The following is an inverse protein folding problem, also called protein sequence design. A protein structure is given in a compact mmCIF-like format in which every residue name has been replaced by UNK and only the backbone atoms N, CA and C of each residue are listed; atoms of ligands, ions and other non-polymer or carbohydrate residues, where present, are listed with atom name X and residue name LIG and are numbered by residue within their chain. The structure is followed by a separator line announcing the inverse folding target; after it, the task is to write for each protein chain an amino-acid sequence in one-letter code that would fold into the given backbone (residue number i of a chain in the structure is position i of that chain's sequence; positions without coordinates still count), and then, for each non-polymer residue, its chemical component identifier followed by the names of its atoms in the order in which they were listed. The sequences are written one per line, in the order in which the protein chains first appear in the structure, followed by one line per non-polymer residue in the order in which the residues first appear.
data_IF_566380812916
#
_entry.id   IF_566380812916
#
_cell.length_a   1.000
_cell.length_b   1.000
_cell.length_c   1.000
_cell.angle_alpha   90.00
_cell.angle_beta   90.00
_cell.angle_gamma   90.00
#
_symmetry.space_group_name_H-M   'P 1'
#
loop_
_entity.id
_entity.type
_entity.pdbx_description
1 polymer ?
#
# COMPACT_ATOMS: atom_id res chain seq x y z
N UNK A 1 -0.22 -7.48 -33.11
CA UNK A 1 0.20 -8.29 -33.05
C UNK A 1 1.62 -7.92 -32.35
N UNK A 2 1.47 -7.55 -31.02
CA UNK A 2 2.92 -7.29 -30.51
C UNK A 2 3.12 -8.14 -29.47
N UNK A 3 2.76 -9.86 -28.91
CA UNK A 3 3.16 -10.16 -28.11
C UNK A 3 3.47 -11.51 -28.05
N UNK A 4 4.09 -11.68 -28.99
CA UNK A 4 4.78 -12.87 -29.62
C UNK A 4 6.18 -13.57 -29.53
N UNK A 5 7.47 -13.02 -29.10
CA UNK A 5 8.75 -12.99 -29.18
C UNK A 5 9.42 -12.24 -27.45
N UNK A 6 8.56 -13.19 -26.18
CA UNK A 6 9.46 -13.59 -25.37
C UNK A 6 9.85 -15.04 -24.95
N UNK A 7 11.38 -15.10 -25.85
CA UNK A 7 11.67 -15.89 -26.16
C UNK A 7 12.49 -17.02 -24.74
N UNK A 8 11.89 -18.10 -24.15
CA UNK A 8 12.07 -18.80 -22.92
C UNK A 8 13.72 -19.13 -22.65
N UNK A 9 14.21 -19.07 -22.93
CA UNK A 9 15.90 -19.18 -22.48
C UNK A 9 16.83 -18.43 -21.73
N UNK A 10 16.90 -17.60 -21.40
CA UNK A 10 17.41 -16.32 -20.33
C UNK A 10 16.99 -17.03 -18.89
N UNK A 11 16.43 -17.66 -18.41
CA UNK A 11 16.31 -18.30 -17.39
C UNK A 11 16.55 -19.48 -16.78
N UNK A 12 17.64 -20.19 -17.03
CA UNK A 12 18.35 -21.19 -16.23
C UNK A 12 19.82 -20.76 -15.79
N UNK A 13 19.64 -19.99 -14.60
CA UNK A 13 21.05 -20.03 -13.82
C UNK A 13 20.94 -20.22 -12.48
N UNK A 14 21.03 -21.35 -11.84
CA UNK A 14 21.59 -21.71 -10.94
C UNK A 14 20.82 -21.63 -9.54
N UNK A 15 19.78 -22.02 -9.54
CA UNK A 15 18.80 -22.29 -8.28
C UNK A 15 19.29 -23.28 -7.19
N UNK A 16 20.50 -22.90 -6.11
CA UNK A 16 20.74 -23.01 -4.75
C UNK A 16 19.99 -22.10 -4.06
N UNK A 17 18.52 -22.02 -4.03
CA UNK A 17 17.87 -21.51 -3.45
C UNK A 17 17.52 -21.94 -2.17
N UNK A 18 18.30 -21.06 -1.00
CA UNK A 18 17.83 -21.41 0.49
C UNK A 18 15.83 -21.26 1.19
N UNK A 19 16.11 -22.22 1.79
CA UNK A 19 14.40 -22.39 2.43
C UNK A 19 13.32 -21.84 2.42
N UNK A 20 13.73 -20.24 1.75
CA UNK A 20 13.09 -18.88 2.06
C UNK A 20 11.46 -19.49 1.36
N UNK A 21 11.21 -20.30 0.83
CA UNK A 21 10.00 -20.50 -0.21
C UNK A 21 8.66 -21.53 0.14
N UNK A 22 9.48 -22.11 1.09
CA UNK A 22 8.57 -23.81 1.69
C UNK A 22 7.17 -23.41 2.39
N UNK A 23 7.50 -22.29 3.44
CA UNK A 23 6.73 -22.27 4.55
C UNK A 23 5.62 -21.10 4.34
N UNK A 24 5.28 -20.80 3.28
CA UNK A 24 4.67 -19.89 3.17
C UNK A 24 3.21 -20.32 1.95
N UNK A 25 2.21 -20.43 2.01
CA UNK A 25 1.05 -20.46 0.67
C UNK A 25 1.20 -19.85 -0.65
N UNK A 26 0.62 -19.93 -1.60
CA UNK A 26 0.64 -19.67 -2.81
C UNK A 26 -0.15 -18.05 -2.34
N UNK A 27 -0.17 -16.68 -2.82
CA UNK A 27 -1.51 -15.95 -2.87
C UNK A 27 -2.84 -16.37 -3.58
N UNK A 28 -3.95 -16.60 -3.22
CA UNK A 28 -5.06 -16.95 -3.29
C UNK A 28 -5.78 -16.05 -4.72
N UNK A 29 -6.35 -16.37 -5.00
CA UNK A 29 -7.64 -15.74 -5.94
C UNK A 29 -8.68 -15.69 -5.52
N UNK A 30 -9.82 -14.75 -5.03
CA UNK A 30 -10.48 -14.42 -4.34
C UNK A 30 -11.59 -14.91 -5.12
N UNK A 31 -12.78 -15.32 -4.74
CA UNK A 31 -13.81 -15.53 -5.17
C UNK A 31 -14.52 -14.49 -6.32
N UNK A 32 -14.96 -14.49 -7.43
CA UNK A 32 -15.92 -13.01 -8.01
C UNK A 32 -16.80 -12.22 -7.25
N UNK A 33 -17.46 -13.42 -6.91
CA UNK A 33 -18.83 -12.82 -5.96
C UNK A 33 -18.38 -11.96 -4.87
N UNK A 34 -17.58 -12.88 -4.23
CA UNK A 34 -17.15 -11.69 -2.75
C UNK A 34 -16.14 -9.86 -3.15
N UNK A 35 -15.68 -10.29 -4.46
CA UNK A 35 -14.82 -9.21 -5.03
C UNK A 35 -16.10 -8.02 -4.86
N UNK A 36 -16.93 -8.57 -6.20
CA UNK A 36 -18.36 -7.51 -6.39
C UNK A 36 -18.98 -7.28 -5.58
N UNK A 37 -19.15 -8.39 -4.17
CA UNK A 37 -20.03 -7.33 -3.34
C UNK A 37 -19.29 -6.78 -1.95
N UNK A 38 -18.29 -7.16 -2.22
CA UNK A 38 -17.13 -5.90 -1.00
C UNK A 38 -16.64 -4.92 -2.21
N UNK A 39 -16.83 -4.86 -3.33
CA UNK A 39 -16.70 -3.51 -4.07
C UNK A 39 -17.86 -2.58 -3.53
N UNK A 40 -19.66 -2.96 -4.16
CA UNK A 40 -20.40 -2.79 -3.73
C UNK A 40 -20.90 -2.13 -2.61
N UNK A 41 -20.07 -2.46 -1.21
CA UNK A 41 -20.02 -1.89 -0.14
C UNK A 41 -19.22 -1.22 0.32
N UNK A 42 -18.49 -1.17 -0.24
CA UNK A 42 -17.38 -0.22 -0.07
C UNK A 42 -17.78 1.10 -0.97
N UNK A 43 -18.63 1.03 -2.00
CA UNK A 43 -19.61 2.28 -2.51
C UNK A 43 -20.42 3.02 -1.88
N UNK A 44 -21.22 2.14 -0.80
CA UNK A 44 -22.11 2.29 -0.02
C UNK A 44 -21.74 3.74 1.00
N UNK A 45 -20.24 4.30 1.01
CA UNK A 45 -20.50 4.92 2.00
C UNK A 45 -19.98 6.16 1.55
N UNK A 46 -19.76 6.26 0.03
CA UNK A 46 -19.45 7.07 -0.88
C UNK A 46 -20.33 7.84 -2.27
N UNK A 47 -21.53 6.95 -2.42
CA UNK A 47 -22.01 7.39 -3.61
C UNK A 47 -23.10 7.34 -2.76
N UNK A 48 -24.23 8.52 -3.80
CA UNK A 48 -25.83 8.64 -3.60
C UNK A 48 -26.50 7.33 -3.69
N UNK A 49 -27.72 6.80 -4.06
CA UNK A 49 -28.32 5.60 -3.23
C UNK A 49 -28.71 5.30 -5.26
N UNK A 50 -28.76 6.19 -5.76
CA UNK A 50 -29.28 6.39 -7.51
C UNK A 50 -28.14 5.70 -7.96
N UNK A 51 -26.73 6.52 -7.99
CA UNK A 51 -25.29 5.96 -8.44
C UNK A 51 -25.41 4.41 -8.07
N UNK A 52 -25.02 3.97 -7.04
CA UNK A 52 -24.91 2.95 -6.27
C UNK A 52 -25.53 1.80 -7.32
N UNK A 53 -27.33 2.43 -7.71
CA UNK A 53 -27.71 1.31 -8.00
C UNK A 53 -27.38 1.54 -9.98
N UNK A 54 -26.63 2.42 -10.36
CA UNK A 54 -26.42 2.36 -11.37
C UNK A 54 -25.01 1.04 -11.80
N UNK A 55 -23.92 1.24 -10.63
CA UNK A 55 -23.07 0.57 -10.46
C UNK A 55 -23.52 -1.06 -10.13
N UNK A 56 -24.40 -1.28 -9.47
CA UNK A 56 -25.13 -2.78 -8.91
C UNK A 56 -25.31 -3.30 -9.95
N UNK A 57 -26.03 -2.80 -11.23
CA UNK A 57 -26.54 -3.17 -12.66
C UNK A 57 -25.55 -3.64 -13.01
N UNK A 58 -24.53 -3.04 -13.60
CA UNK A 58 -23.03 -3.56 -14.02
C UNK A 58 -22.38 -4.25 -13.49
N UNK A 59 -22.15 -4.96 -11.82
CA UNK A 59 -21.56 -5.36 -11.45
C UNK A 59 -22.27 -7.01 -11.79
N UNK A 60 -23.73 -6.80 -11.51
CA UNK A 60 -24.60 -7.92 -11.95
C UNK A 60 -24.50 -8.52 -13.16
N UNK A 61 -24.74 -7.64 -14.25
CA UNK A 61 -24.05 -7.70 -15.62
C UNK A 61 -22.54 -8.37 -15.97
N UNK A 62 -21.68 -7.94 -15.13
CA UNK A 62 -20.27 -8.61 -15.38
C UNK A 62 -20.15 -10.01 -14.49
N UNK A 63 -20.68 -9.99 -13.27
CA UNK A 63 -20.87 -10.87 -11.96
C UNK A 63 -21.92 -12.20 -12.69
N UNK A 64 -22.54 -12.37 -13.87
CA UNK A 64 -23.54 -13.03 -14.07
C UNK A 64 -22.72 -14.33 -14.61
N UNK A 65 -24.01 -15.77 -14.60
CA UNK A 65 -22.94 -16.95 -15.19
C UNK A 65 -23.27 -17.05 -17.19
N UNK A 66 -21.67 -17.14 -16.97
CA UNK A 66 -21.13 -17.37 -18.33
C UNK A 66 -21.12 -15.37 -18.74
N UNK A 67 -20.80 -14.64 -18.14
CA UNK A 67 -20.39 -13.47 -17.74
C UNK A 67 -19.11 -13.08 -18.39
N UNK A 68 -18.81 -12.20 -18.54
CA UNK A 68 -16.92 -11.49 -18.84
C UNK A 68 -16.41 -11.89 -17.28
N UNK A 69 -16.80 -11.39 -16.59
CA UNK A 69 -16.49 -11.48 -14.77
C UNK A 69 -16.15 -12.96 -14.74
N UNK A 70 -16.68 -14.01 -15.17
CA UNK A 70 -16.40 -15.48 -14.94
C UNK A 70 -14.93 -15.94 -15.79
N UNK A 71 -15.01 -15.33 -17.80
CA UNK A 71 -14.17 -15.52 -18.13
C UNK A 71 -12.64 -14.88 -17.89
N UNK A 72 -12.90 -13.78 -17.06
CA UNK A 72 -11.54 -13.33 -16.72
C UNK A 72 -11.00 -13.85 -14.69
N UNK A 73 -12.39 -14.41 -14.01
CA UNK A 73 -11.73 -14.80 -12.88
C UNK A 73 -11.28 -16.39 -13.45
N UNK A 74 -11.50 -17.49 -14.27
CA UNK A 74 -11.13 -18.56 -14.84
C UNK A 74 -9.52 -18.12 -15.45
N UNK A 75 -9.29 -16.97 -16.34
CA UNK A 75 -7.95 -16.66 -16.54
C UNK A 75 -7.11 -16.17 -15.57
N UNK A 76 -7.29 -15.25 -14.17
CA UNK A 76 -6.81 -15.10 -12.95
C UNK A 76 -6.38 -16.76 -12.14
N UNK A 77 -7.46 -17.44 -11.98
CA UNK A 77 -6.95 -19.36 -11.50
C UNK A 77 -6.28 -19.60 -12.54
N UNK A 78 -5.57 -19.80 -14.14
CA UNK A 78 -5.46 -20.31 -14.84
C UNK A 78 -4.16 -19.68 -14.52
N UNK A 79 -4.00 -18.34 -14.69
CA UNK A 79 -2.47 -17.97 -14.10
C UNK A 79 -2.17 -18.05 -12.63
N UNK A 80 -2.65 -18.10 -11.79
CA UNK A 80 -2.73 -18.20 -10.32
C UNK A 80 -1.73 -20.11 -10.44
N UNK A 81 -2.56 -20.86 -11.03
CA UNK A 81 -1.92 -22.30 -11.18
C UNK A 81 -0.57 -22.29 -12.32
N UNK A 82 -0.27 -21.24 -13.02
CA UNK A 82 1.04 -20.98 -13.58
C UNK A 82 1.76 -20.20 -13.43
N UNK A 83 1.76 -19.64 -11.82
CA UNK A 83 3.19 -18.85 -11.31
C UNK A 83 3.22 -18.59 -9.87
N UNK A 84 4.43 -18.82 -9.61
CA UNK A 84 4.73 -18.19 -8.06
C UNK A 84 3.68 -17.14 -7.41
N UNK A 85 3.21 -16.36 -7.63
CA UNK A 85 2.64 -15.30 -7.03
C UNK A 85 1.84 -14.96 -8.31
N UNK A 86 0.48 -14.77 -8.52
CA UNK A 86 -0.27 -14.60 -9.69
C UNK A 86 -0.46 -12.82 -10.11
N UNK A 87 -0.04 -12.33 -8.75
CA UNK A 87 -0.60 -10.71 -8.87
C UNK A 87 0.82 -9.62 -8.80
N UNK A 88 1.62 -10.55 -8.08
CA UNK A 88 3.36 -9.92 -7.85
C UNK A 88 3.52 -8.99 -9.07
N UNK A 89 3.70 -9.70 -10.02
CA UNK A 89 4.88 -8.71 -11.27
C UNK A 89 3.42 -7.98 -11.80
N UNK A 90 2.45 -8.39 -11.91
CA UNK A 90 1.37 -7.28 -12.92
C UNK A 90 1.29 -6.30 -11.55
N UNK A 91 0.84 -5.84 -10.18
CA UNK A 91 1.13 -5.00 -9.20
C UNK A 91 2.70 -4.45 -9.67
N UNK A 92 3.80 -5.06 -9.13
CA UNK A 92 5.52 -4.17 -9.64
C UNK A 92 5.15 -3.49 -11.08
N UNK A 93 4.50 -4.11 -11.93
CA UNK A 93 4.48 -3.06 -13.62
C UNK A 93 3.78 -1.94 -13.40
N UNK A 94 2.33 -2.71 -13.29
CA UNK A 94 1.37 -1.63 -12.95
C UNK A 94 1.98 -0.12 -11.80
N UNK A 95 2.26 -0.81 -11.15
CA UNK A 95 2.03 0.03 -9.68
C UNK A 95 3.67 1.35 -9.58
N UNK A 96 4.14 0.87 -10.44
CA UNK A 96 6.08 1.41 -10.36
C UNK A 96 6.47 1.37 -11.64
N UNK A 97 6.34 0.39 -12.52
CA UNK A 97 7.75 0.65 -13.54
C UNK A 97 7.01 0.89 -14.93
N UNK A 98 5.59 0.89 -15.12
CA UNK A 98 4.96 2.00 -16.32
C UNK A 98 4.55 3.64 -15.91
N UNK A 99 4.61 3.73 -14.49
CA UNK A 99 4.99 4.79 -13.68
C UNK A 99 5.64 5.88 -13.78
N UNK A 100 5.61 6.88 -15.24
CA UNK A 100 6.55 8.64 -15.68
C UNK A 100 6.32 9.46 -14.54
N UNK A 101 5.95 9.21 -13.48
CA UNK A 101 5.85 10.11 -12.41
C UNK A 101 7.10 10.42 -11.61
N UNK A 102 8.09 11.78 -11.22
CA UNK A 102 8.92 11.49 -10.50
C UNK A 102 9.47 10.37 -9.38
N UNK A 103 10.45 9.72 -9.34
CA UNK A 103 10.38 8.80 -8.02
C UNK A 103 10.54 9.77 -6.53
N UNK A 104 11.31 10.93 -6.54
CA UNK A 104 11.20 11.56 -5.23
C UNK A 104 9.48 11.99 -4.94
N UNK A 105 9.33 11.70 -4.12
CA UNK A 105 7.63 12.23 -3.17
C UNK A 105 6.52 11.45 -4.05
N UNK A 106 6.61 10.98 -5.17
CA UNK A 106 5.54 10.30 -5.54
C UNK A 106 5.53 8.68 -5.45
N UNK A 107 7.01 8.33 -5.55
CA UNK A 107 7.10 6.49 -5.57
C UNK A 107 7.93 5.79 -4.17
N UNK A 108 9.11 6.82 -3.81
CA UNK A 108 10.53 6.33 -2.89
C UNK A 108 9.50 6.98 -1.81
N UNK A 109 9.55 6.50 -0.53
CA UNK A 109 9.08 7.07 0.84
C UNK A 109 10.76 7.05 1.74
N UNK A 110 10.91 8.30 2.15
CA UNK A 110 12.12 8.64 3.11
C UNK A 110 11.32 7.80 4.97
N UNK A 111 12.14 8.01 5.75
CA UNK A 111 12.39 7.57 6.81
C UNK A 111 13.27 8.85 7.68
N UNK A 112 12.86 9.43 8.95
CA UNK A 112 13.34 10.66 9.50
C UNK A 112 13.46 9.81 10.81
N UNK A 113 14.46 9.91 11.11
CA UNK A 113 15.35 9.33 12.65
C UNK A 113 16.37 10.20 13.19
N UNK A 114 15.72 9.29 14.50
CA UNK A 114 16.61 10.80 15.78
C UNK A 114 17.64 11.37 15.64
N UNK A 115 17.60 12.48 15.89
CA UNK A 115 18.98 13.29 15.79
C UNK A 115 20.05 12.93 16.16
N UNK A 116 20.86 12.12 14.95
CA UNK A 116 22.19 11.51 15.94
C UNK A 116 23.25 12.82 15.34
N UNK A 117 24.18 13.31 16.61
CA UNK A 117 25.10 14.24 16.45
C UNK A 117 26.56 13.67 16.32
N UNK A 118 26.73 12.36 15.63
CA UNK A 118 27.61 11.33 14.66
C UNK A 118 26.90 10.55 13.90
N UNK A 119 27.13 10.71 12.77
CA UNK A 119 26.41 9.81 11.14
C UNK A 119 27.65 8.57 11.50
N UNK A 120 28.54 8.49 11.92
CA UNK A 120 29.63 6.95 11.40
C UNK A 120 29.13 6.05 11.94
N UNK A 121 28.13 5.53 12.91
CA UNK A 121 27.58 4.30 13.41
C UNK A 121 26.37 3.90 12.67
N UNK A 122 26.15 4.42 12.04
CA UNK A 122 24.55 4.04 10.96
C UNK A 122 24.74 3.13 10.18
N UNK A 123 26.03 3.15 9.49
CA UNK A 123 26.46 2.47 8.39
C UNK A 123 26.59 0.57 8.38
N UNK A 124 26.64 0.33 9.85
CA UNK A 124 27.38 -0.87 9.82
C UNK A 124 26.50 -2.35 10.37
N UNK A 125 25.55 -1.93 10.92
CA UNK A 125 24.78 -3.51 11.11
C UNK A 125 24.31 -4.10 10.10
N UNK A 126 23.59 -3.68 9.67
CA UNK A 126 22.46 -4.48 8.62
C UNK A 126 23.09 -4.91 7.55
N UNK A 127 23.89 -4.05 6.56
CA UNK A 127 24.84 -4.98 5.25
C UNK A 127 25.61 -6.22 6.39
N UNK A 128 26.15 -5.92 7.59
CA UNK A 128 27.13 -6.76 7.97
C UNK A 128 26.08 -8.01 8.82
N UNK A 129 24.70 -7.97 8.96
CA UNK A 129 24.01 -9.27 9.20
C UNK A 129 23.79 -10.12 8.16
N UNK A 130 23.62 -9.23 7.20
CA UNK A 130 22.79 -10.40 5.43
C UNK A 130 24.26 -10.77 5.32
N UNK A 131 25.88 -10.19 5.24
CA UNK A 131 27.03 -10.57 4.61
C UNK A 131 27.42 -11.24 5.61
N UNK A 132 27.06 -11.31 6.61
CA UNK A 132 28.12 -12.31 8.26
C UNK A 132 27.51 -13.67 8.64
N UNK A 133 25.60 -13.78 8.22
CA UNK A 133 25.60 -14.96 8.77
C UNK A 133 24.81 -16.10 7.91
N UNK A 134 24.64 -15.12 6.94
CA UNK A 134 23.96 -16.19 5.27
C UNK A 134 22.71 -16.56 5.66
N UNK A 135 21.74 -15.94 7.10
CA UNK A 135 20.50 -16.29 7.27
C UNK A 135 19.97 -15.21 7.79
N UNK A 136 18.80 -14.95 7.26
CA UNK A 136 18.01 -13.58 8.04
C UNK A 136 16.69 -14.84 9.11
N UNK A 137 16.59 -13.87 9.86
CA UNK A 137 15.50 -14.85 10.89
C UNK A 137 14.28 -14.42 10.17
N UNK A 138 13.33 -15.66 10.23
CA UNK A 138 11.77 -15.95 9.73
C UNK A 138 11.25 -15.01 10.65
N UNK A 139 10.41 -13.66 9.89
CA UNK A 139 9.16 -13.08 10.94
C UNK A 139 8.07 -14.08 10.91
N UNK A 140 7.16 -13.92 11.96
CA UNK A 140 6.20 -14.05 12.47
C UNK A 140 4.85 -12.97 12.16
N UNK A 141 3.63 -13.03 11.94
CA UNK A 141 3.02 -12.31 11.95
C UNK A 141 1.50 -13.22 12.87
N UNK A 142 0.62 -12.95 13.53
CA UNK A 142 -0.34 -13.80 14.15
C UNK A 142 -0.14 -15.49 14.26
N UNK A 143 1.43 -15.30 14.27
CA UNK A 143 1.92 -17.27 14.60
C UNK A 143 1.95 -17.56 13.51
N UNK A 144 1.65 -17.29 12.11
CA UNK A 144 2.35 -17.85 11.10
C UNK A 144 3.56 -17.25 10.18
N UNK A 145 4.28 -17.69 9.79
CA UNK A 145 5.40 -17.27 8.78
C UNK A 145 5.14 -15.86 7.75
N UNK A 146 6.20 -15.38 7.81
CA UNK A 146 6.26 -14.03 6.41
C UNK A 146 7.33 -14.94 5.25
N UNK A 147 6.96 -14.38 4.00
CA UNK A 147 7.72 -14.21 3.34
C UNK A 147 8.63 -13.48 3.41
N UNK A 148 9.89 -13.97 3.24
CA UNK A 148 11.20 -12.95 3.09
C UNK A 148 12.06 -13.02 1.58
N UNK A 149 11.13 -12.59 0.47
CA UNK A 149 11.84 -12.72 -0.87
C UNK A 149 11.86 -11.40 -1.01
N UNK A 150 11.73 -10.34 -0.14
CA UNK A 150 11.38 -9.22 -0.59
C UNK A 150 13.33 -8.59 0.79
N UNK A 151 13.85 -8.91 1.19
CA UNK A 151 15.17 -8.81 1.62
C UNK A 151 16.16 -8.80 0.59
N UNK A 152 16.36 -9.88 0.11
CA UNK A 152 17.70 -9.89 -0.81
C UNK A 152 17.33 -8.96 -2.17
N UNK A 153 16.08 -7.94 -1.93
CA UNK A 153 15.74 -7.09 -3.05
C UNK A 153 16.09 -5.64 -2.72
N UNK A 154 16.67 -5.62 -1.16
CA UNK A 154 16.82 -4.21 -0.68
C UNK A 154 18.45 -4.02 -0.98
N UNK A 155 19.23 -5.05 -1.15
CA UNK A 155 20.77 -4.50 -1.61
C UNK A 155 20.77 -5.14 -3.04
N UNK A 156 22.28 -4.72 -3.39
CA UNK A 156 22.93 -4.70 -5.18
C UNK A 156 21.59 -4.65 -5.97
N UNK A 157 20.83 -3.95 -5.29
CA UNK A 157 19.46 -3.55 -6.88
C UNK A 157 19.72 -1.97 -7.14
N UNK A 158 18.83 -1.57 -8.57
CA UNK A 158 18.97 -0.29 -8.85
C UNK A 158 17.40 -0.68 -10.14
N UNK A 159 16.90 0.96 -9.82
CA UNK A 159 15.62 0.58 -11.00
C UNK A 159 16.33 1.78 -11.98
N UNK A 160 16.29 1.20 -13.38
CA UNK A 160 16.82 1.73 -14.75
C UNK A 160 15.72 2.47 -15.38
N UNK A 161 16.12 3.58 -15.33
CA UNK A 161 14.98 3.95 -16.57
C UNK A 161 15.02 3.44 -17.81
N UNK A 162 13.78 3.86 -18.34
CA UNK A 162 13.94 3.06 -19.79
C UNK A 162 12.65 3.81 -20.23
N UNK A 163 12.20 4.02 -21.77
CA UNK A 163 11.67 4.81 -22.53
C UNK A 163 9.97 4.70 -22.87
N UNK A 164 9.31 3.91 -21.97
CA UNK A 164 8.29 3.64 -22.15
C UNK A 164 8.15 3.17 -20.58
N UNK A 165 8.14 1.93 -20.13
CA UNK A 165 8.65 1.43 -18.76
C UNK A 165 9.99 1.61 -18.27
N UNK A 166 10.25 1.63 -17.00
CA UNK A 166 11.67 0.94 -16.42
C UNK A 166 11.39 0.10 -16.08
N UNK A 167 12.93 -0.75 -15.39
CA UNK A 167 12.96 -1.94 -15.11
C UNK A 167 14.33 -2.45 -13.76
N UNK A 168 13.76 -3.66 -13.16
CA UNK A 168 14.88 -3.04 -11.95
C UNK A 168 16.04 -4.17 -11.89
N UNK A 169 17.64 -3.56 -12.08
CA UNK A 169 18.23 -4.49 -12.34
C UNK A 169 18.89 -5.49 -11.05
N UNK A 170 19.36 -6.54 -10.83
CA UNK A 170 19.51 -6.88 -9.83
C UNK A 170 21.40 -7.76 -9.82
N UNK A 171 22.31 -7.33 -9.20
CA UNK A 171 23.53 -7.79 -9.07
C UNK A 171 24.16 -8.74 -8.14
N UNK A 172 23.43 -9.17 -6.53
CA UNK A 172 23.33 -9.67 -5.83
C UNK A 172 23.51 -11.48 -6.15
N UNK A 173 23.14 -11.59 -7.18
CA UNK A 173 23.58 -12.69 -7.28
C UNK A 173 24.45 -13.64 -8.54
N UNK A 174 25.57 -12.51 -8.89
CA UNK A 174 26.85 -12.54 -9.83
C UNK A 174 27.60 -13.52 -9.26
N UNK A 175 28.49 -13.98 -10.24
CA UNK A 175 29.75 -14.47 -10.16
C UNK A 175 30.70 -13.11 -10.02
N UNK A 176 30.18 -12.25 -9.49
CA UNK A 176 31.34 -10.94 -9.08
C UNK A 176 30.44 -9.70 -8.78
N UNK A 177 29.46 -10.22 -7.35
CA UNK A 177 28.00 -9.46 -6.79
C UNK A 177 29.05 -8.29 -6.26
N UNK A 178 28.47 -7.29 -6.32
CA UNK A 178 28.99 -6.35 -5.70
C UNK A 178 29.38 -5.83 -3.86
N UNK A 179 30.86 -5.79 -4.17
CA UNK A 179 31.08 -5.62 -2.63
C UNK A 179 31.60 -4.51 -2.16
N UNK A 180 31.03 -3.29 -2.94
CA UNK A 180 30.93 -2.02 -2.20
C UNK A 180 29.55 -1.07 -2.30
N UNK A 181 29.95 -0.13 -1.90
CA UNK A 181 28.88 1.03 -1.48
C UNK A 181 28.92 2.15 -1.99
N UNK A 182 28.01 3.26 -2.92
CA UNK A 182 28.35 4.70 -3.56
C UNK A 182 28.02 5.58 -2.67
N UNK A 183 28.83 6.40 -2.55
CA UNK A 183 28.39 7.52 -1.27
C UNK A 183 28.25 8.82 -2.05
N UNK A 184 27.72 9.54 -1.97
CA UNK A 184 27.47 10.88 -2.67
C UNK A 184 27.35 12.26 -1.84
N UNK A 185 28.32 12.97 -1.73
CA UNK A 185 28.40 14.24 -0.92
C UNK A 185 28.94 15.38 -1.97
N UNK A 186 28.47 16.49 -1.75
CA UNK A 186 27.95 17.98 -2.54
C UNK A 186 27.93 17.10 -3.92
N UNK A 187 27.18 16.59 -3.94
CA UNK A 187 26.94 16.14 -5.68
C UNK A 187 27.74 15.26 -6.32
N UNK A 188 29.09 14.96 -5.93
CA UNK A 188 30.03 14.27 -6.29
C UNK A 188 29.70 13.08 -5.89
N UNK A 189 30.48 11.70 -6.64
CA UNK A 189 29.74 10.56 -6.47
C UNK A 189 31.35 9.88 -6.32
N UNK A 190 31.94 9.17 -5.06
CA UNK A 190 33.24 8.31 -4.78
C UNK A 190 32.70 7.50 -3.55
N UNK A 191 33.91 6.73 -3.57
CA UNK A 191 34.30 5.92 -1.99
C UNK A 191 34.63 6.65 -1.08
N UNK A 192 34.44 6.46 0.20
CA UNK A 192 33.35 6.98 1.26
C UNK A 192 34.45 8.10 1.75
N UNK A 193 34.07 9.65 2.34
CA UNK A 193 34.85 10.36 2.90
C UNK A 193 34.12 11.69 3.63
N UNK A 194 33.60 11.75 4.73
CA UNK A 194 33.66 12.79 6.12
C UNK A 194 33.07 13.99 5.15
N UNK A 195 31.37 14.45 5.70
CA UNK A 195 30.89 15.28 6.06
C UNK A 195 30.78 16.51 5.99
N UNK A 196 29.09 17.07 6.16
CA UNK A 196 28.71 18.75 6.63
C UNK A 196 28.58 19.79 5.29
N UNK A 197 27.09 20.63 4.80
CA UNK A 197 26.24 21.07 5.78
C UNK A 197 25.34 21.50 4.55
N UNK A 198 24.20 22.46 5.23
CA UNK A 198 23.09 22.70 6.00
C UNK A 198 22.04 22.86 5.93
N UNK A 199 20.45 23.43 7.14
CA UNK A 199 19.77 24.01 6.86
C UNK A 199 18.46 23.71 5.95
N UNK A 200 17.40 23.96 6.06
CA UNK A 200 16.20 24.82 6.26
C UNK A 200 14.71 24.42 5.51
N UNK A 201 13.12 25.35 5.40
CA UNK A 201 12.33 25.30 7.22
C UNK A 201 10.90 25.66 6.94
N UNK A 202 10.24 25.71 7.57
CA UNK A 202 8.56 26.14 7.75
C UNK A 202 7.71 26.01 6.45
N UNK A 203 6.55 26.01 6.27
CA UNK A 203 5.21 25.65 8.13
C UNK A 203 3.76 25.94 7.57
N UNK A 204 2.68 25.57 8.08
CA UNK A 204 1.39 26.00 8.53
C UNK A 204 0.13 25.66 7.29
N UNK A 205 -1.12 25.80 7.21
CA UNK A 205 -2.35 25.78 8.40
C UNK A 205 -3.80 25.24 7.78
N UNK A 206 -4.24 24.46 8.18
CA UNK A 206 -5.89 24.90 8.64
C UNK A 206 -7.39 24.56 7.33
N UNK A 207 -7.63 23.43 6.78
CA UNK A 207 -8.85 23.23 6.17
C UNK A 207 -9.09 21.88 5.49
N UNK A 208 -10.42 21.79 5.65
CA UNK A 208 -11.07 20.81 5.27
C UNK A 208 -12.00 20.17 5.77
N UNK A 209 -13.73 19.70 5.13
CA UNK A 209 -14.82 18.95 5.73
C UNK A 209 -15.63 17.79 5.27
N UNK A 210 -15.42 17.10 4.22
CA UNK A 210 -15.46 16.51 3.35
C UNK A 210 -15.27 14.99 3.38
N UNK A 211 -15.68 13.76 3.63
CA UNK A 211 -15.96 12.20 3.84
C UNK A 211 -15.47 11.91 2.25
N UNK A 212 -14.10 11.06 1.94
CA UNK A 212 -13.45 10.96 1.00
C UNK A 212 -12.88 9.34 1.09
N UNK A 213 -12.96 8.79 0.01
CA UNK A 213 -12.15 7.46 -0.79
C UNK A 213 -11.09 7.92 0.16
N UNK A 214 -10.11 6.94 1.17
CA UNK A 214 -9.61 5.84 1.90
C UNK A 214 -8.91 5.01 1.44
N UNK A 215 -7.80 4.74 1.38
CA UNK A 215 -7.02 3.13 1.57
C UNK A 215 -5.57 3.11 2.78
N UNK A 216 -5.86 2.15 3.62
CA UNK A 216 -5.08 1.52 4.60
C UNK A 216 -4.22 0.42 3.93
N UNK A 217 -2.88 0.24 3.80
CA UNK A 217 -2.10 -0.81 3.26
C UNK A 217 -1.30 -2.01 4.27
N UNK A 218 -2.32 -3.06 3.73
CA UNK A 218 -2.44 -4.56 4.23
C UNK A 218 -1.11 -5.05 3.80
N UNK A 219 -0.19 -5.76 4.52
CA UNK A 219 0.96 -6.76 4.01
C UNK A 219 0.47 -7.86 3.89
N UNK A 220 1.13 -8.40 2.67
CA UNK A 220 0.56 -9.58 1.51
C UNK A 220 1.22 -10.35 2.14
N UNK A 221 2.90 -10.65 2.79
CA UNK A 221 3.52 -11.50 2.64
C UNK A 221 3.69 -12.95 3.69
N UNK A 222 2.52 -12.66 4.15
CA UNK A 222 1.83 -13.73 5.01
C UNK A 222 1.75 -15.49 2.87
N UNK A 223 1.57 -14.51 2.01
CA UNK A 223 1.89 -15.32 0.86
C UNK A 223 3.21 -15.07 0.19
N UNK A 224 3.49 -16.25 -0.77
CA UNK A 224 4.94 -16.45 -1.46
C UNK A 224 4.92 -15.04 -2.75
N UNK A 225 5.91 -14.53 -2.68
CA UNK A 225 6.17 -13.49 -3.82
C UNK A 225 5.01 -12.07 -3.09
N UNK A 226 4.10 -12.07 -2.01
CA UNK A 226 3.20 -11.44 -1.22
C UNK A 226 4.12 -9.72 -0.86
N UNK A 227 3.17 -9.14 -1.69
CA UNK A 227 3.72 -7.53 -1.36
C UNK A 227 2.52 -6.90 -0.63
N UNK A 228 1.75 -6.15 -1.21
CA UNK A 228 0.26 -5.26 -0.43
C UNK A 228 -1.28 -5.44 -1.39
N UNK A 229 -2.00 -5.05 -0.15
CA UNK A 229 -3.12 -5.23 -0.52
C UNK A 229 -3.57 -3.80 0.03
N UNK A 230 -5.47 -2.94 -0.31
CA UNK A 230 -5.71 -1.91 0.23
C UNK A 230 -6.62 -2.48 1.05
N UNK A 231 -6.98 -1.99 2.21
CA UNK A 231 -8.36 -2.01 2.96
C UNK A 231 -8.78 -0.54 2.92
N UNK A 232 -9.70 -0.84 2.40
CA UNK A 232 -10.63 0.50 1.88
C UNK A 232 -11.51 1.08 3.70
N UNK A 233 -11.72 2.53 3.35
CA UNK A 233 -11.68 3.83 4.50
C UNK A 233 -12.68 4.62 3.72
N UNK A 234 -13.98 5.15 4.77
CA UNK A 234 -14.35 4.77 5.77
C UNK A 234 -15.57 3.52 5.22
N UNK A 235 -16.02 2.65 6.25
CA UNK A 235 -16.83 1.90 6.09
C UNK A 235 -18.36 2.53 6.64
N UNK A 236 -19.40 1.81 6.15
CA UNK A 236 -20.74 2.55 6.98
C UNK A 236 -20.73 2.71 8.02
N UNK A 237 -20.10 2.04 9.00
CA UNK A 237 -20.35 2.22 10.18
C UNK A 237 -18.89 2.87 10.60
N UNK A 238 -17.95 2.98 10.31
CA UNK A 238 -17.11 4.34 10.19
C UNK A 238 -17.83 6.04 9.71
N UNK A 239 -18.85 6.06 8.79
CA UNK A 239 -19.21 7.26 8.41
C UNK A 239 -20.53 7.11 9.70
N UNK A 240 -21.33 6.19 9.69
CA UNK A 240 -22.48 6.76 11.29
C UNK A 240 -21.66 7.28 12.42
N UNK A 241 -20.46 6.61 12.53
CA UNK A 241 -19.55 6.98 14.05
C UNK A 241 -19.27 8.57 13.38
N UNK A 242 -18.50 8.98 12.74
CA UNK A 242 -17.84 10.30 12.14
C UNK A 242 -19.12 11.28 12.50
N UNK A 243 -19.82 11.10 11.53
CA UNK A 243 -21.53 11.38 11.61
C UNK A 243 -22.10 11.77 12.99
N UNK A 244 -21.61 10.98 14.15
CA UNK A 244 -22.34 10.96 15.71
C UNK A 244 -21.55 11.79 16.32
N UNK A 245 -20.28 11.50 15.84
CA UNK A 245 -18.79 11.90 16.70
C UNK A 245 -18.84 13.79 17.54
N UNK A 246 -18.94 14.75 16.59
CA UNK A 246 -19.51 16.21 16.98
C UNK A 246 -20.78 16.73 17.17
N UNK A 247 -22.19 15.69 16.75
CA UNK A 247 -23.45 15.88 17.47
C UNK A 247 -23.92 15.51 18.30
N UNK A 248 -23.67 16.56 19.24
CA UNK A 248 -24.25 17.18 20.64
C UNK A 248 -25.66 16.32 21.37
N UNK A 249 -26.58 15.90 20.27
CA UNK A 249 -27.52 14.83 20.60
C UNK A 249 -27.46 14.02 20.53
N UNK A 250 -26.42 13.34 20.36
CA UNK A 250 -26.32 11.95 20.16
C UNK A 250 -25.24 11.44 21.86
N UNK A 251 -26.03 10.56 22.82
CA UNK A 251 -25.48 10.13 23.73
C UNK A 251 -24.21 9.53 23.61
N UNK A 252 -23.29 10.21 24.63
CA UNK A 252 -21.76 9.40 24.58
C UNK A 252 -22.11 7.99 24.57
N UNK A 253 -22.84 7.41 25.03
CA UNK A 253 -22.99 6.03 24.75
C UNK A 253 -22.94 5.07 23.89
N UNK A 254 -24.18 5.57 22.76
CA UNK A 254 -24.27 5.63 21.62
C UNK A 254 -23.22 5.62 20.58
N UNK A 255 -22.74 6.94 21.00
CA UNK A 255 -21.03 7.47 20.31
C UNK A 255 -19.89 6.24 20.54
N UNK A 256 -19.95 5.44 21.58
CA UNK A 256 -18.98 4.76 22.22
C UNK A 256 -19.21 3.10 21.26
N UNK A 257 -20.90 3.22 20.97
CA UNK A 257 -21.12 2.08 20.49
C UNK A 257 -20.64 1.88 19.06
N UNK A 258 -21.30 2.85 18.23
CA UNK A 258 -20.83 3.33 17.00
C UNK A 258 -19.48 3.06 16.77
N UNK A 259 -18.42 3.65 17.49
CA UNK A 259 -16.84 3.00 17.71
C UNK A 259 -16.39 1.85 17.81
N UNK A 260 -17.57 1.04 18.41
CA UNK A 260 -16.86 -0.50 18.42
C UNK A 260 -17.67 -0.87 17.02
N UNK A 261 -18.90 -0.89 16.34
CA UNK A 261 -19.00 -0.94 15.43
C UNK A 261 -18.39 -0.64 13.98
N UNK A 262 -17.85 0.37 14.03
CA UNK A 262 -16.50 1.31 12.91
C UNK A 262 -15.08 0.25 13.09
N UNK A 263 -14.83 0.10 14.34
CA UNK A 263 -13.50 -0.57 14.59
C UNK A 263 -13.35 -2.12 14.27
N UNK A 264 -14.65 -3.02 15.05
CA UNK A 264 -15.16 -4.14 14.37
C UNK A 264 -14.84 -4.45 12.79
N UNK A 265 -15.83 -3.99 12.61
CA UNK A 265 -15.92 -3.66 10.76
C UNK A 265 -14.94 -3.36 10.06
N UNK A 266 -13.98 -2.44 10.26
CA UNK A 266 -12.49 -2.17 10.08
C UNK A 266 -11.10 -3.10 10.36
N UNK A 267 -11.72 -3.94 11.59
CA UNK A 267 -10.57 -4.68 11.97
C UNK A 267 -11.05 -6.34 10.98
N UNK A 268 -12.66 -6.59 10.71
CA UNK A 268 -12.64 -8.15 9.99
C UNK A 268 -12.33 -7.99 8.42
N UNK A 269 -12.65 -6.29 7.55
CA UNK A 269 -12.22 -5.68 6.37
C UNK A 269 -10.08 -6.35 6.68
N UNK A 270 -9.73 -5.64 7.59
CA UNK A 270 -8.08 -5.94 8.09
C UNK A 270 -7.88 -7.72 7.69
N UNK A 271 -9.01 -7.84 8.66
CA UNK A 271 -8.45 -10.26 8.81
C UNK A 271 -8.66 -10.69 7.01
N UNK A 272 -9.65 -9.79 6.72
CA UNK A 272 -10.53 -10.08 5.20
C UNK A 272 -9.34 -9.94 4.16
N UNK A 273 -8.02 -8.87 4.07
CA UNK A 273 -7.53 -8.24 3.66
C UNK A 273 -5.66 -9.27 4.05
N UNK A 274 -5.63 -9.56 5.17
CA UNK A 274 -4.49 -10.26 5.94
C UNK A 274 -4.69 -11.86 4.86
N UNK A 275 -6.01 -12.29 5.00
CA UNK A 275 -6.35 -13.60 4.19
C UNK A 275 -6.22 -13.82 2.65
N UNK A 276 -6.00 -12.69 2.18
CA UNK A 276 -5.87 -12.62 0.85
C UNK A 276 -6.96 -12.57 0.19
N UNK A 277 -7.68 -11.66 0.93
CA UNK A 277 -9.44 -11.91 0.35
C UNK A 277 -9.96 -10.44 -0.15
N UNK A 278 -8.75 -9.12 0.17
CA UNK A 278 -8.95 -8.02 -0.42
C UNK A 278 -9.52 -7.94 -1.91
N UNK A 279 -10.25 -6.64 -2.41
CA UNK A 279 -10.83 -6.29 -3.62
C UNK A 279 -9.69 -5.95 -4.32
N UNK A 280 -8.73 -5.46 -4.27
CA UNK A 280 -8.30 -3.96 -5.20
C UNK A 280 -7.44 -4.81 -5.88
N UNK A 281 -6.51 -5.67 -5.00
CA UNK A 281 -5.44 -6.69 -6.61
C UNK A 281 -6.24 -7.61 -6.87
N UNK A 282 -7.78 -7.69 -6.87
CA UNK A 282 -8.17 -8.44 -8.04
C UNK A 282 -9.08 -8.12 -8.97
N UNK A 283 -9.61 -6.85 -8.71
CA UNK A 283 -10.42 -6.08 -9.31
C UNK A 283 -9.11 -5.42 -10.66
N UNK A 284 -7.98 -4.96 -9.60
CA UNK A 284 -6.85 -4.61 -10.60
C UNK A 284 -6.29 -5.69 -12.11
N UNK A 285 -6.38 -7.37 -11.17
CA UNK A 285 -6.36 -8.11 -11.49
C UNK A 285 -7.22 -8.40 -13.07
N UNK A 286 -8.23 -8.26 -12.52
CA UNK A 286 -9.47 -8.85 -13.78
C UNK A 286 -9.27 -7.88 -14.63
N UNK A 287 -9.05 -6.25 -14.38
CA UNK A 287 -8.79 -4.93 -15.70
C UNK A 287 -7.65 -5.74 -16.36
N UNK A 288 -6.51 -6.22 -15.43
CA UNK A 288 -5.61 -6.46 -16.80
C UNK A 288 -5.25 -7.71 -17.02
N UNK A 289 -5.95 -9.15 -16.63
CA UNK A 289 -6.09 -9.82 -17.49
C UNK A 289 -7.48 -9.84 -18.76
N UNK A 290 -8.20 -8.74 -18.86
CA UNK A 290 -8.72 -8.36 -20.34
C UNK A 290 -7.98 -7.53 -21.25
N UNK A 291 -7.14 -6.96 -20.46
CA UNK A 291 -6.07 -6.44 -21.17
C UNK A 291 -5.00 -7.43 -21.69
N UNK A 292 -4.60 -8.22 -21.32
CA UNK A 292 -3.83 -9.38 -21.95
C UNK A 292 -5.07 -10.56 -23.10
N UNK A 293 -5.89 -10.54 -22.55
CA UNK A 293 -6.74 -11.01 -23.36
C UNK A 293 -7.14 -10.09 -25.11
N UNK A 294 -6.70 -9.30 -24.87
CA UNK A 294 -6.72 -8.12 -25.69
C UNK A 294 -8.12 -7.66 -26.08
N UNK A 295 -9.02 -7.78 -25.21
CA UNK A 295 -10.69 -7.19 -25.08
C UNK A 295 -10.74 -5.76 -24.79
N UNK A 296 -12.04 -5.46 -25.00
CA UNK A 296 -12.12 -4.15 -24.46
C UNK A 296 -12.48 -4.21 -22.81
N UNK A 297 -11.98 -2.75 -22.52
CA UNK A 297 -12.02 -2.75 -21.04
C UNK A 297 -13.90 -2.71 -20.70
N UNK A 298 -13.76 -3.73 -19.71
CA UNK A 298 -14.80 -4.49 -18.96
C UNK A 298 -15.75 -2.93 -18.08
N UNK A 299 -17.04 -2.95 -18.58
CA UNK A 299 -17.78 -1.22 -18.39
C UNK A 299 -17.49 -1.13 -16.92
N UNK A 300 -17.85 -1.89 -15.81
CA UNK A 300 -17.29 -2.04 -14.32
C UNK A 300 -16.12 -0.87 -14.44
N UNK A 301 -14.76 -1.01 -15.34
CA UNK A 301 -13.62 -0.53 -14.89
C UNK A 301 -13.41 1.23 -15.47
N UNK A 302 -14.61 1.62 -16.33
CA UNK A 302 -15.30 2.72 -16.70
C UNK A 302 -16.51 3.50 -16.52
N UNK A 303 -16.82 2.94 -15.51
CA UNK A 303 -17.72 3.49 -14.44
C UNK A 303 -17.14 4.59 -13.68
N UNK A 304 -18.01 5.58 -13.42
CA UNK A 304 -17.47 6.43 -12.70
C UNK A 304 -17.75 6.86 -11.28
N UNK A 305 -18.29 5.70 -10.44
CA UNK A 305 -18.00 4.98 -9.35
C UNK A 305 -16.54 4.40 -9.10
N UNK A 306 -16.38 3.48 -10.46
CA UNK A 306 -14.73 2.91 -10.31
C UNK A 306 -13.69 4.05 -10.14
N UNK A 307 -13.74 5.28 -10.86
CA UNK A 307 -13.33 6.34 -10.85
C UNK A 307 -12.94 6.86 -9.41
N UNK A 308 -13.83 7.14 -8.64
CA UNK A 308 -14.28 8.20 -7.36
C UNK A 308 -13.39 6.65 -6.47
N UNK A 309 -13.69 5.55 -6.52
CA UNK A 309 -13.09 4.51 -6.08
C UNK A 309 -11.87 4.07 -5.94
N UNK A 310 -10.80 4.27 -7.35
CA UNK A 310 -9.73 4.46 -7.22
C UNK A 310 -8.87 5.95 -7.16
N UNK A 311 -9.45 7.04 -6.85
CA UNK A 311 -9.47 8.06 -6.57
C UNK A 311 -8.49 8.78 -5.24
N UNK A 312 -7.92 7.62 -4.51
CA UNK A 312 -7.59 7.66 -2.97
C UNK A 312 -7.45 9.36 -2.63
N UNK A 313 -7.95 9.97 -2.21
CA UNK A 313 -8.14 11.36 -1.57
C UNK A 313 -7.58 11.32 -0.21
N UNK A 314 -7.10 9.90 0.53
CA UNK A 314 -6.31 9.90 1.73
C UNK A 314 -6.15 8.61 1.01
N UNK A 315 -4.37 8.63 1.60
CA UNK A 315 -3.61 7.15 1.93
C UNK A 315 -2.82 7.14 3.05
N UNK A 316 -3.45 6.22 3.91
CA UNK A 316 -2.75 5.44 5.36
C UNK A 316 -1.80 4.57 5.36
N UNK A 317 -0.78 4.44 6.23
CA UNK A 317 0.34 3.23 6.32
C UNK A 317 0.83 3.46 8.00
N UNK A 318 0.57 2.57 8.63
CA UNK A 318 1.14 1.94 9.83
C UNK A 318 2.97 1.29 9.18
N UNK A 319 3.92 2.35 9.91
CA UNK A 319 4.95 1.32 9.78
C UNK A 319 5.58 1.12 11.15
N UNK A 320 5.33 -0.06 11.91
CA UNK A 320 5.39 0.10 13.24
C UNK A 320 7.14 -0.27 13.49
N UNK A 321 8.02 0.91 13.93
CA UNK A 321 9.18 0.28 14.20
C UNK A 321 9.78 0.37 15.98
N UNK A 322 10.84 -0.08 16.51
CA UNK A 322 11.18 -0.06 17.49
C UNK A 322 12.10 0.83 17.72
N UNK A 323 12.21 1.82 16.81
CA UNK A 323 13.21 3.21 16.84
C UNK A 323 12.18 4.27 16.65
N UNK A 324 12.37 5.33 17.63
CA UNK A 324 12.31 6.43 17.67
C UNK A 324 11.91 7.57 16.04
N UNK A 325 11.46 6.96 15.39
CA UNK A 325 11.22 7.10 14.25
C UNK A 325 9.88 7.12 13.11
N UNK A 326 10.03 7.64 12.10
CA UNK A 326 8.10 7.69 10.87
C UNK A 326 9.08 7.95 9.65
N UNK A 327 8.37 6.69 8.70
CA UNK A 327 8.14 6.79 7.06
C UNK A 327 7.58 8.35 6.82
N UNK A 328 7.62 8.61 5.58
CA UNK A 328 6.82 9.89 5.13
C UNK A 328 6.96 9.24 3.37
N UNK A 329 5.57 9.92 2.57
CA UNK A 329 5.25 9.43 1.48
C UNK A 329 4.92 10.60 0.98
N UNK A 330 4.64 10.87 -0.33
CA UNK A 330 3.71 11.45 -0.76
C UNK A 330 1.83 11.18 -1.20
N UNK A 331 1.28 12.30 -1.60
CA UNK A 331 0.07 11.64 -1.54
C UNK A 331 -0.32 10.54 -2.68
N UNK A 332 -1.25 10.04 -3.27
CA UNK A 332 -1.67 9.67 -4.82
C UNK A 332 -1.88 10.46 -5.62
N UNK A 333 -3.05 11.39 -5.15
CA UNK A 333 -3.65 12.18 -6.25
C UNK A 333 -3.36 13.69 -6.31
N UNK A 334 -3.58 14.49 -6.49
CA UNK A 334 -3.06 16.10 -5.83
C UNK A 334 -3.84 16.91 -5.57
N UNK A 335 -5.17 16.18 -5.06
CA UNK A 335 -6.01 16.93 -4.01
C UNK A 335 -6.47 16.09 -2.85
N UNK A 336 -5.28 15.18 -2.56
CA UNK A 336 -5.15 14.19 -2.10
C UNK A 336 -3.80 14.56 -0.48
N UNK A 337 -3.94 13.38 0.47
CA UNK A 337 -3.44 13.87 1.48
C UNK A 337 -2.50 11.93 1.54
N UNK A 338 -1.59 12.10 2.56
CA UNK A 338 -0.98 11.06 2.50
C UNK A 338 -0.40 11.10 3.92
N UNK A 339 -1.07 10.08 5.46
CA UNK A 339 -0.52 10.00 6.79
C UNK A 339 0.16 8.86 7.16
N UNK A 340 1.27 8.86 7.16
CA UNK A 340 1.99 7.38 7.78
C UNK A 340 2.29 7.15 9.40
N UNK A 341 2.13 6.69 9.75
CA UNK A 341 2.39 6.72 11.11
C UNK A 341 3.39 5.31 12.01
N UNK A 342 4.20 5.74 13.06
CA UNK A 342 4.53 4.49 13.59
C UNK A 342 3.68 4.66 15.12
N UNK A 343 3.10 4.07 15.51
CA UNK A 343 2.78 3.55 17.41
C UNK A 343 3.89 3.59 18.32
N UNK A 344 4.31 4.02 19.25
CA UNK A 344 5.12 3.68 20.76
C UNK A 344 4.26 3.00 21.48
N UNK A 345 5.05 3.09 22.99
CA UNK A 345 4.33 2.66 24.03
C UNK A 345 3.27 3.74 24.58
N UNK A 346 4.35 4.87 24.58
CA UNK A 346 3.58 5.97 24.96
C UNK A 346 3.14 7.60 24.21
N UNK A 347 3.39 7.54 22.56
CA UNK A 347 3.02 8.54 21.70
C UNK A 347 2.68 7.54 20.53
N UNK A 348 2.71 8.52 19.62
CA UNK A 348 2.35 7.99 17.64
C UNK A 348 3.51 9.12 17.19
N UNK A 349 4.25 8.26 16.30
CA UNK A 349 4.42 9.41 14.98
C UNK A 349 3.84 9.74 14.16
N UNK A 350 3.37 10.98 13.72
CA UNK A 350 2.58 10.83 12.08
C UNK A 350 3.49 11.66 11.47
N UNK A 351 3.39 11.35 10.16
CA UNK A 351 3.78 11.85 8.81
C UNK A 351 2.78 12.36 7.90
N UNK A 352 2.60 13.52 7.74
CA UNK A 352 1.58 13.95 6.98
C UNK A 352 1.87 14.76 6.02
N UNK A 353 1.40 14.24 4.82
CA UNK A 353 1.94 15.67 3.00
C UNK A 353 0.54 16.02 2.62
N UNK A 354 0.69 16.69 1.73
CA UNK A 354 -0.41 17.28 0.92
C UNK A 354 0.15 17.90 -0.23
N UNK A 355 -0.48 18.31 -1.12
CA UNK A 355 0.37 19.01 -2.84
C UNK A 355 -0.09 20.32 -2.67
N UNK A 356 0.77 21.27 -2.41
CA UNK A 356 0.40 22.74 -2.30
C UNK A 356 -0.03 23.16 -3.30
N UNK A 357 -0.18 22.67 -4.81
CA UNK A 357 -0.98 23.10 -5.62
C UNK A 357 -2.50 22.86 -5.86
N UNK A 358 -2.85 22.04 -4.74
CA UNK A 358 -4.40 22.04 -4.39
C UNK A 358 -4.82 22.81 -3.55
N UNK A 359 -5.16 23.71 -3.63
CA UNK A 359 -5.94 24.63 -2.67
C UNK A 359 -7.18 24.02 -1.44
N UNK A 360 -7.54 23.37 -1.96
CA UNK A 360 -8.54 22.33 -0.80
C UNK A 360 -7.39 21.83 -0.33
N UNK A 361 -6.36 21.11 -0.06
CA UNK A 361 -5.26 20.39 0.80
C UNK A 361 -4.49 21.26 1.84
N UNK A 362 -3.74 21.03 3.23
CA UNK A 362 -2.75 21.50 3.85
C UNK A 362 -2.31 20.94 4.72
N UNK A 363 -0.95 20.02 4.71
CA UNK A 363 -1.09 19.06 5.27
C UNK A 363 -0.66 19.80 7.18
N UNK A 364 -0.64 20.89 7.68
CA UNK A 364 -0.65 20.82 8.83
C UNK A 364 -1.81 21.06 9.40
N UNK A 365 -2.83 21.31 8.35
CA UNK A 365 -4.21 21.22 8.89
C UNK A 365 -4.33 19.74 9.08
N UNK A 366 -4.35 18.47 8.39
CA UNK A 366 -4.42 17.30 8.47
C UNK A 366 -3.77 16.31 9.64
N UNK A 367 -2.59 17.29 10.20
CA UNK A 367 -1.47 16.62 11.19
C UNK A 367 -2.24 17.81 12.55
N UNK A 368 -2.78 18.88 12.54
CA UNK A 368 -3.98 19.44 13.71
C UNK A 368 -4.97 19.01 13.95
N UNK A 369 -6.03 18.86 13.06
CA UNK A 369 -7.33 18.49 13.01
C UNK A 369 -6.98 16.81 13.62
N UNK A 370 -6.29 16.00 13.18
CA UNK A 370 -5.79 14.78 13.16
C UNK A 370 -5.55 14.60 14.85
N UNK A 371 -4.70 15.35 15.30
CA UNK A 371 -4.24 15.42 17.18
C UNK A 371 -5.64 15.89 17.99
N UNK A 372 -6.49 16.86 17.20
CA UNK A 372 -7.68 17.13 18.27
C UNK A 372 -8.40 16.44 18.19
N UNK A 373 -8.36 15.82 16.90
CA UNK A 373 -9.76 14.16 17.01
C UNK A 373 -9.30 13.47 18.40
N UNK A 374 -7.75 13.30 17.98
CA UNK A 374 -7.43 12.49 18.98
C UNK A 374 -7.07 12.43 20.43
N UNK A 375 -7.71 13.41 20.74
CA UNK A 375 -7.55 14.31 22.11
C UNK A 375 -9.17 14.02 22.71
N UNK A 376 -9.93 14.80 21.95
CA UNK A 376 -11.40 14.18 22.13
C UNK A 376 -12.02 13.12 21.85
N UNK A 377 -11.38 11.96 21.43
CA UNK A 377 -11.64 10.73 21.11
C UNK A 377 -10.65 9.95 22.06
N UNK A 378 -9.47 10.53 23.24
CA UNK A 378 -9.30 10.06 23.64
C UNK A 378 -9.96 10.32 25.34
N UNK A 379 -11.03 11.95 25.22
CA UNK A 379 -11.78 11.78 26.40
C UNK A 379 -13.13 11.22 26.13
N UNK A 380 -13.28 10.96 24.55
CA UNK A 380 -14.79 10.53 24.51
C UNK A 380 -14.65 8.86 25.44
N UNK A 381 -12.84 8.41 25.49
CA UNK A 381 -12.98 6.80 25.97
C UNK A 381 -12.92 6.89 27.48
N UNK A 382 -12.59 7.91 28.28
CA UNK A 382 -12.14 8.19 29.40
C UNK A 382 -13.74 7.68 30.46
N UNK A 383 -13.35 7.03 31.98
CA UNK A 383 -14.26 6.36 32.38
C UNK A 383 -15.58 7.67 33.06
N UNK A 384 -16.57 7.95 33.25
CA UNK A 384 -17.35 9.18 33.75
C UNK A 384 -17.05 9.02 35.09
N UNK A 385 -16.57 9.89 36.06
CA UNK A 385 -16.61 10.03 37.40
C UNK A 385 -17.48 10.49 37.83
#
# INVERSE_FOLDING_TARGET
MIFKNIHPRTCRAWLQEPCFYSTVPPQPVPPLTQTLQGYLRALEPLLPPEELNHTRRMVQEFGRPGGLGQQLQEGLERRARLTKNWVSDLWVQWAYLESRQPLAVHSNPAISLPLQKRITTLFFPYTACVSLSGQLPVEYMRGKPLCMELYPLLFSSSRIPGPKHDYVARYSNSRRSPTHITVVRNYQVGRAGAWLALLTQLQLLQVHSEVCPACDIASQRMFRGGRTEYIRSPTNQALKFILAFDDRTVAREAKLELLREAVDAYSELTAQALRGHGIDRHLLGLKLQAIEEGLSIPKIFMDTAYGLATHWKLRTGQVPTNTDSVMCFGPLVPDGYAVCYNPQADHVHFAVTAFNCCEETNAETMARTLKETLCDLQELLQPTV
#
